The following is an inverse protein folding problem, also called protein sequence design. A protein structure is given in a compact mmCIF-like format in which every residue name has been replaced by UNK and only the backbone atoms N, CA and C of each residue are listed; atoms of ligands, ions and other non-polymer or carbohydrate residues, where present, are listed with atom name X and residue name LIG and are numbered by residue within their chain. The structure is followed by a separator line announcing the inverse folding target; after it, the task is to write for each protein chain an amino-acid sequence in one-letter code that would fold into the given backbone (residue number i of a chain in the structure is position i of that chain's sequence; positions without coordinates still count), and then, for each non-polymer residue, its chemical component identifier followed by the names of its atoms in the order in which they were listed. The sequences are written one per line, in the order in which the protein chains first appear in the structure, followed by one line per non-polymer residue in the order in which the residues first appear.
data_IF_283684872990
#
_entry.id   IF_283684872990
#
_cell.length_a   1.000
_cell.length_b   1.000
_cell.length_c   1.000
_cell.angle_alpha   90.00
_cell.angle_beta   90.00
_cell.angle_gamma   90.00
#
_symmetry.space_group_name_H-M   'P 1'
#
loop_
_entity.id
_entity.type
_entity.pdbx_description
1 polymer ?
#
# COMPACT_ATOMS: atom_id res chain seq x y z
N UNK A 1 10.74 4.41 4.14
CA UNK A 1 11.49 5.81 5.35
C UNK A 1 11.53 7.07 5.11
N UNK A 2 11.81 7.42 4.05
CA UNK A 2 11.47 8.94 2.95
C UNK A 2 10.14 9.39 2.81
N UNK A 3 9.65 8.19 2.06
CA UNK A 3 8.04 8.37 1.51
C UNK A 3 7.16 8.50 2.26
N UNK A 4 7.38 7.63 3.21
CA UNK A 4 5.97 7.31 4.63
C UNK A 4 6.16 8.78 5.38
N UNK A 5 7.02 9.59 5.05
CA UNK A 5 7.55 10.81 6.06
C UNK A 5 6.44 12.02 5.34
N UNK A 6 7.17 12.04 3.42
CA UNK A 6 6.71 12.60 2.66
C UNK A 6 5.00 12.88 1.94
N UNK A 7 4.75 11.57 2.12
CA UNK A 7 3.39 11.03 1.45
C UNK A 7 2.66 11.10 2.83
N UNK A 8 2.73 10.83 4.00
CA UNK A 8 1.91 10.15 4.71
C UNK A 8 2.20 10.92 6.07
N UNK A 9 3.08 11.94 5.97
CA UNK A 9 3.29 12.48 6.91
C UNK A 9 3.78 12.18 8.00
N UNK A 10 4.03 10.61 8.47
CA UNK A 10 4.43 10.23 9.88
C UNK A 10 5.62 9.23 10.31
N UNK A 11 6.06 9.21 11.24
CA UNK A 11 7.29 8.67 11.70
C UNK A 11 6.81 7.10 11.75
N UNK A 12 7.47 6.26 11.08
CA UNK A 12 7.15 4.61 11.35
C UNK A 12 8.48 4.15 12.20
N UNK A 13 7.78 2.74 12.56
CA UNK A 13 9.58 2.15 12.69
C UNK A 13 9.32 0.77 12.88
N UNK A 14 9.71 -0.42 13.06
CA UNK A 14 9.88 -1.90 12.93
C UNK A 14 9.13 -2.74 11.34
N UNK A 15 10.12 -1.89 10.57
CA UNK A 15 9.30 -2.12 9.43
C UNK A 15 9.98 -3.13 8.71
N UNK A 16 9.16 -4.37 8.64
CA UNK A 16 9.14 -5.66 8.11
C UNK A 16 7.97 -5.84 6.57
N UNK A 17 9.24 -6.63 5.83
CA UNK A 17 8.51 -6.52 4.14
C UNK A 17 8.03 -7.68 4.58
N UNK A 18 6.60 -7.87 3.85
CA UNK A 18 5.32 -8.83 4.04
C UNK A 18 5.26 -9.65 2.67
N UNK A 19 5.70 -8.78 1.33
CA UNK A 19 5.91 -9.15 0.15
C UNK A 19 6.06 -8.28 -0.69
N UNK A 20 6.52 -9.03 -2.21
CA UNK A 20 6.23 -8.17 -3.48
C UNK A 20 5.53 -8.79 -4.56
N UNK A 21 5.49 -7.65 -5.32
CA UNK A 21 5.61 -8.04 -6.60
C UNK A 21 6.03 -7.22 -7.81
N UNK A 22 6.24 -7.61 -8.94
CA UNK A 22 6.49 -6.86 -10.29
C UNK A 22 5.93 -6.32 -11.60
N UNK A 23 5.15 -4.94 -11.54
CA UNK A 23 4.95 -4.56 -12.33
C UNK A 23 5.69 -3.79 -14.01
N UNK A 24 4.84 -3.91 -14.92
CA UNK A 24 5.93 -3.18 -16.02
C UNK A 24 5.06 -1.96 -16.26
N UNK A 25 5.84 -0.91 -16.04
CA UNK A 25 5.75 -0.18 -17.13
C UNK A 25 5.99 -0.25 -18.85
N UNK A 26 4.52 0.16 -19.15
CA UNK A 26 4.51 0.70 -20.77
C UNK A 26 4.29 1.73 -21.09
N UNK A 27 5.59 2.48 -21.95
CA UNK A 27 6.11 1.65 -23.10
C UNK A 27 7.47 1.52 -22.85
N UNK A 28 8.21 1.55 -21.91
CA UNK A 28 9.89 1.07 -21.41
C UNK A 28 10.01 0.00 -21.18
N UNK A 29 8.81 -1.23 -21.20
CA UNK A 29 9.37 -2.60 -20.60
C UNK A 29 10.53 -2.64 -19.13
N UNK A 30 10.01 -1.55 -19.15
CA UNK A 30 11.42 -2.14 -17.63
C UNK A 30 10.14 -2.49 -16.42
N UNK A 31 10.70 -3.28 -16.13
CA UNK A 31 10.12 -3.95 -14.84
C UNK A 31 10.77 -3.25 -13.70
N UNK A 32 9.52 -2.92 -12.60
CA UNK A 32 9.98 -2.70 -11.54
C UNK A 32 9.08 -3.44 -10.26
N UNK A 33 10.06 -3.93 -9.46
CA UNK A 33 9.80 -4.14 -8.30
C UNK A 33 9.13 -3.68 -6.97
N UNK A 34 8.07 -3.52 -7.04
CA UNK A 34 7.35 -3.24 -5.53
C UNK A 34 7.53 -4.18 -4.08
N UNK A 35 7.87 -3.58 -2.88
CA UNK A 35 7.93 -4.13 -1.94
C UNK A 35 7.08 -3.50 -0.91
N UNK A 36 5.86 -4.40 -0.41
CA UNK A 36 4.93 -4.07 -0.02
C UNK A 36 5.46 -4.22 1.82
N UNK A 37 5.43 -3.48 2.36
CA UNK A 37 6.28 -3.40 4.35
C UNK A 37 4.89 -3.44 4.55
N UNK A 38 5.06 -3.73 6.47
CA UNK A 38 4.39 -3.61 7.44
C UNK A 38 4.98 -2.27 8.46
N UNK A 39 4.92 -1.48 9.20
CA UNK A 39 5.43 -0.48 10.16
C UNK A 39 4.67 -0.25 10.59
N UNK A 40 4.91 -0.40 12.43
CA UNK A 40 4.27 0.63 13.40
C UNK A 40 4.58 1.89 13.49
N UNK A 41 3.37 2.87 13.61
CA UNK A 41 3.28 4.55 13.72
C UNK A 41 4.41 4.46 14.87
N UNK A 42 5.24 5.82 14.79
CA UNK A 42 5.44 6.10 15.90
C UNK A 42 5.01 7.43 16.55
N UNK A 43 4.43 7.37 17.43
CA UNK A 43 3.37 8.62 18.20
C UNK A 43 1.92 8.18 17.65
N UNK A 44 0.93 8.95 17.86
CA UNK A 44 -0.39 9.19 18.57
C UNK A 44 -0.85 9.27 16.34
N UNK A 45 -2.28 8.49 15.64
CA UNK A 45 -2.79 8.85 14.63
C UNK A 45 -2.49 10.25 14.29
N UNK A 46 -1.90 10.50 13.58
CA UNK A 46 -1.96 12.10 13.31
C UNK A 46 -2.65 12.66 12.01
N UNK A 47 -3.33 13.26 11.77
CA UNK A 47 -3.73 13.70 10.60
C UNK A 47 -2.68 13.86 9.26
N UNK A 48 -2.76 13.09 8.33
CA UNK A 48 -1.77 13.25 6.91
C UNK A 48 -1.69 14.75 6.75
N UNK A 49 -0.39 15.10 6.69
CA UNK A 49 0.04 16.09 6.26
C UNK A 49 1.18 15.69 5.04
N UNK A 50 0.20 15.44 3.75
CA UNK A 50 1.10 15.26 2.25
C UNK A 50 1.87 17.00 2.58
N UNK A 51 3.73 16.28 2.59
CA UNK A 51 4.37 17.64 2.09
C UNK A 51 4.88 18.12 0.80
N UNK A 52 4.07 17.36 -0.16
CA UNK A 52 4.31 17.48 -2.14
C UNK A 52 2.87 17.73 -2.41
N UNK A 53 2.96 18.70 -3.24
CA UNK A 53 1.45 19.36 -3.74
C UNK A 53 1.07 18.14 -5.01
N UNK A 54 1.61 17.49 -5.50
CA UNK A 54 0.98 16.74 -6.16
C UNK A 54 0.27 15.42 -5.43
N UNK A 55 0.37 15.45 -3.97
CA UNK A 55 -0.35 14.45 -3.34
C UNK A 55 -1.88 14.80 -2.66
N UNK A 56 -1.79 16.32 -2.96
CA UNK A 56 -3.31 17.03 -2.51
C UNK A 56 -4.57 16.17 -2.95
N UNK A 57 -4.49 15.10 -3.24
CA UNK A 57 -5.49 14.09 -3.85
C UNK A 57 -6.05 13.31 -3.16
N UNK A 58 -4.73 13.11 -2.18
CA UNK A 58 -5.03 11.44 -1.76
C UNK A 58 -5.59 11.89 0.14
N UNK A 59 -6.81 10.76 0.26
CA UNK A 59 -7.30 10.53 1.60
C UNK A 59 -6.59 10.00 2.57
N UNK A 60 -5.90 9.76 3.30
CA UNK A 60 -5.97 8.62 4.24
C UNK A 60 -6.77 8.46 5.08
N UNK A 61 -7.35 7.30 5.61
CA UNK A 61 -8.25 6.52 6.21
C UNK A 61 -7.52 5.80 7.55
N UNK A 62 -7.84 5.82 8.54
CA UNK A 62 -7.41 4.71 9.53
C UNK A 62 -8.77 4.00 10.01
N UNK A 63 -8.25 2.70 9.51
CA UNK A 63 -9.15 1.32 9.39
C UNK A 63 -8.80 -0.04 10.00
N UNK A 64 -9.61 -0.78 10.87
CA UNK A 64 -9.19 -1.72 11.22
C UNK A 64 -8.66 -2.76 9.84
N UNK A 65 -8.43 -4.06 10.40
CA UNK A 65 -7.62 -4.78 9.32
C UNK A 65 -8.33 -5.47 8.31
N UNK A 66 -9.80 -6.26 9.05
CA UNK A 66 -10.70 -6.29 8.52
C UNK A 66 -11.29 -5.50 7.52
N UNK A 67 -11.66 -4.07 7.90
CA UNK A 67 -12.24 -3.00 6.96
C UNK A 67 -10.87 -2.42 5.39
N UNK A 68 -9.53 -3.00 6.11
CA UNK A 68 -8.87 -3.03 5.30
C UNK A 68 -9.11 -3.58 3.95
N UNK A 69 -8.97 -5.40 4.57
CA UNK A 69 -9.46 -6.60 3.70
C UNK A 69 -10.52 -6.12 2.45
N UNK A 70 -11.66 -5.83 2.97
CA UNK A 70 -12.89 -5.63 2.54
C UNK A 70 -12.51 -4.28 1.28
N UNK A 71 -12.20 -3.31 1.67
CA UNK A 71 -11.82 -2.26 0.97
C UNK A 71 -11.18 -2.68 -0.40
N UNK A 72 -9.93 -3.41 -0.42
CA UNK A 72 -9.09 -3.73 -1.07
C UNK A 72 -9.64 -4.93 -2.20
N UNK A 73 -10.29 -5.56 -1.32
CA UNK A 73 -11.41 -7.15 -2.72
C UNK A 73 -12.60 -6.22 -2.68
N UNK A 74 -13.00 -5.05 -2.73
CA UNK A 74 -13.90 -4.06 -3.59
C UNK A 74 -13.18 -3.40 -4.51
N UNK A 75 -12.01 -3.22 -4.45
CA UNK A 75 -11.02 -2.18 -5.22
C UNK A 75 -10.43 -3.77 -6.45
N UNK A 76 -10.55 -4.87 -6.25
CA UNK A 76 -9.76 -5.54 -6.80
C UNK A 76 -10.33 -6.01 -8.55
N UNK A 77 -11.72 -6.09 -7.71
CA UNK A 77 -12.56 -5.55 -8.96
C UNK A 77 -13.00 -7.88 -9.29
N UNK A 78 -14.36 -8.08 -10.05
CA UNK A 78 -14.05 -9.16 -10.75
C UNK A 78 -12.43 -9.74 -11.48
N UNK A 79 -12.60 -11.15 -11.45
CA UNK A 79 -11.38 -11.46 -12.49
C UNK A 79 -11.53 -11.16 -13.49
N UNK A 80 -10.48 -10.38 -14.38
CA UNK A 80 -10.10 -9.63 -15.48
C UNK A 80 -8.76 -10.48 -15.45
N UNK A 81 -8.03 -11.37 -15.96
CA UNK A 81 -7.21 -12.19 -16.29
C UNK A 81 -5.80 -11.38 -16.81
N UNK A 82 -6.47 -9.95 -17.20
CA UNK A 82 -5.30 -9.50 -18.65
C UNK A 82 -4.60 -8.22 -17.88
N UNK A 83 -4.96 -7.79 -16.27
CA UNK A 83 -4.08 -6.42 -15.90
C UNK A 83 -3.02 -7.17 -14.75
N UNK A 84 -2.21 -5.79 -14.84
CA UNK A 84 -1.56 -5.71 -13.81
C UNK A 84 -2.25 -4.97 -12.34
N UNK A 85 -2.99 -6.08 -11.77
CA UNK A 85 -3.80 -6.17 -10.74
C UNK A 85 -2.91 -5.46 -9.10
N UNK A 86 -2.33 -4.55 -9.25
CA UNK A 86 -1.84 -4.28 -7.76
C UNK A 86 -2.06 -5.07 -6.30
N UNK A 87 -3.93 -4.44 -6.97
CA UNK A 87 -4.77 -4.17 -5.61
C UNK A 87 -4.90 -6.00 -5.24
N UNK A 88 -4.73 -6.79 -6.20
CA UNK A 88 -5.37 -8.06 -5.96
C UNK A 88 -3.91 -9.13 -5.16
N UNK A 89 -2.86 -8.36 -5.66
CA UNK A 89 -1.53 -9.05 -5.58
C UNK A 89 -0.77 -8.51 -3.57
N UNK A 90 -1.57 -7.20 -3.33
CA UNK A 90 -1.38 -6.75 -2.19
C UNK A 90 -2.66 -7.28 -1.06
N UNK A 91 -3.73 -7.43 -1.72
CA UNK A 91 -4.76 -8.70 -1.23
C UNK A 91 -4.02 -10.01 -0.67
N UNK A 92 -3.62 -10.56 -1.57
CA UNK A 92 -2.91 -11.84 -1.47
C UNK A 92 -1.65 -12.35 -0.03
N UNK A 93 -0.83 -11.17 -0.52
CA UNK A 93 0.04 -11.03 0.80
C UNK A 93 -0.48 -10.29 1.89
N UNK A 94 -1.18 -9.15 1.89
CA UNK A 94 -2.43 -9.01 3.42
C UNK A 94 -2.73 -10.38 4.23
N UNK A 95 -3.67 -11.35 3.19
CA UNK A 95 -4.77 -12.05 3.93
C UNK A 95 -3.40 -13.17 4.10
N UNK A 96 -2.41 -13.53 3.64
CA UNK A 96 -1.43 -14.34 4.10
C UNK A 96 -0.93 -13.92 5.93
N UNK A 97 -0.38 -12.51 5.56
CA UNK A 97 0.58 -12.26 6.70
C UNK A 97 -0.73 -12.00 7.88
N UNK A 98 -1.81 -11.32 8.03
CA UNK A 98 -2.40 -11.62 8.85
C UNK A 98 -3.32 -13.05 9.67
N UNK A 99 -3.22 -13.67 8.72
CA UNK A 99 -3.58 -15.36 8.91
C UNK A 99 -2.48 -16.40 9.88
N UNK A 100 -1.61 -15.66 9.85
CA UNK A 100 -0.36 -16.25 10.94
C UNK A 100 -0.16 -15.86 11.94
#
# INVERSE_FOLDING_TARGET
LREAKEEVGCNITDIKPIGSFGSYDNPTMRCFKSIICTAKLLGEPVAPSPTEEYEQGSKLVWVTADELIKKIEDLAGPIDSSRDDRSRFTLEILKKTLNN
#
